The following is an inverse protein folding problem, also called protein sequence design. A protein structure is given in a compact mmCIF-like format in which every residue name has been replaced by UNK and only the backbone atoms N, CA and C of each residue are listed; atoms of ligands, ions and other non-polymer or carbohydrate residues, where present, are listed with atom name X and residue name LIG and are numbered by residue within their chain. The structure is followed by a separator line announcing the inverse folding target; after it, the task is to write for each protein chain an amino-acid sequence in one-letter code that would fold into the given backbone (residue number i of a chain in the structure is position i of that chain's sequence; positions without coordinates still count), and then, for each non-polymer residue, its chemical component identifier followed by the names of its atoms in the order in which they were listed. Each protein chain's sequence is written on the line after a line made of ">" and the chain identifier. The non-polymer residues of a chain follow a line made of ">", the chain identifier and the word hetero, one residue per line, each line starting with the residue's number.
data_IF_203276881779
#
_entry.id   IF_203276881779
#
_cell.length_a   1.000
_cell.length_b   1.000
_cell.length_c   1.000
_cell.angle_alpha   90.00
_cell.angle_beta   90.00
_cell.angle_gamma   90.00
#
_symmetry.space_group_name_H-M   'P 1'
#
loop_
_entity.id
_entity.type
_entity.pdbx_description
1 polymer ?
#
# COMPACT_ATOMS: atom_id res chain seq x y z
N UNK A 1 -10.00 -13.43 9.12
CA UNK A 1 -10.08 -11.72 8.73
C UNK A 1 -9.26 -11.58 9.97
N UNK A 2 -8.19 -10.89 9.34
CA UNK A 2 -6.87 -10.91 10.83
C UNK A 2 -7.36 -9.20 10.71
N UNK A 3 -6.52 -9.66 12.65
CA UNK A 3 -6.72 -8.39 13.69
C UNK A 3 -6.35 -7.36 13.07
N UNK A 4 -4.98 -7.84 12.48
CA UNK A 4 -3.57 -6.80 12.24
C UNK A 4 -4.28 -5.69 11.23
N UNK A 5 -5.01 -5.94 10.55
CA UNK A 5 -5.87 -4.71 8.86
C UNK A 5 -6.71 -3.55 10.06
N UNK A 6 -6.79 -3.42 11.18
CA UNK A 6 -7.33 -2.48 11.77
C UNK A 6 -6.87 -1.13 12.36
N UNK A 7 -5.76 -1.70 12.96
CA UNK A 7 -4.52 -0.46 13.53
C UNK A 7 -3.82 0.51 12.86
N UNK A 8 -3.71 -0.44 11.03
CA UNK A 8 -2.71 0.40 10.08
C UNK A 8 -3.75 1.49 9.78
N UNK A 9 -5.16 0.88 9.67
CA UNK A 9 -6.24 2.50 9.13
C UNK A 9 -6.37 3.69 9.66
N UNK A 10 -5.95 3.00 11.30
CA UNK A 10 -6.59 4.32 11.96
C UNK A 10 -5.10 5.29 12.07
N UNK A 11 -3.67 5.17 11.90
CA UNK A 11 -3.10 6.00 11.74
C UNK A 11 -2.67 7.04 10.57
N UNK A 12 -3.73 7.04 9.43
CA UNK A 12 -4.06 7.57 8.65
C UNK A 12 -4.89 8.38 8.46
N UNK A 13 -5.72 9.07 10.07
CA UNK A 13 -6.37 10.20 9.67
C UNK A 13 -5.86 11.41 10.86
N UNK A 14 -4.26 11.38 11.01
CA UNK A 14 -3.53 12.45 11.62
C UNK A 14 -3.47 13.49 10.57
N UNK A 15 -4.25 14.69 10.56
CA UNK A 15 -4.48 15.68 9.93
C UNK A 15 -3.08 16.19 8.88
N UNK A 16 -2.82 16.13 7.77
CA UNK A 16 -1.58 16.69 7.04
C UNK A 16 -1.41 18.20 7.92
N UNK A 17 -0.10 18.09 7.80
CA UNK A 17 -0.04 19.69 8.85
C UNK A 17 -0.04 20.96 7.49
N UNK A 18 -0.64 21.82 7.36
CA UNK A 18 -0.83 22.59 6.28
C UNK A 18 0.52 23.05 5.94
N UNK A 19 0.65 22.90 4.39
CA UNK A 19 1.95 23.36 3.91
C UNK A 19 2.27 25.07 3.86
N UNK A 20 2.74 25.15 4.43
CA UNK A 20 2.63 26.83 4.56
C UNK A 20 4.13 27.09 5.55
N UNK A 21 5.33 27.06 4.72
CA UNK A 21 6.67 27.45 5.40
C UNK A 21 7.11 27.55 4.06
N UNK A 22 7.01 28.94 3.70
CA UNK A 22 7.85 29.69 2.69
C UNK A 22 9.39 30.17 3.49
N UNK A 23 10.37 29.49 3.15
CA UNK A 23 11.39 29.39 3.92
C UNK A 23 12.33 31.12 3.31
N UNK A 24 11.57 31.81 3.18
CA UNK A 24 11.74 33.23 2.09
C UNK A 24 11.12 33.99 3.37
N UNK A 25 11.99 34.50 4.21
CA UNK A 25 11.17 35.70 5.14
C UNK A 25 12.08 37.03 4.05
N UNK A 26 11.38 37.80 4.33
CA UNK A 26 12.17 39.04 3.53
C UNK A 26 13.25 39.97 4.77
N UNK A 27 14.58 40.07 4.56
CA UNK A 27 14.57 40.77 5.82
C UNK A 27 14.29 41.92 5.84
N UNK A 28 13.26 42.73 6.40
CA UNK A 28 13.09 43.66 7.36
C UNK A 28 13.60 44.39 8.33
N UNK A 29 13.76 45.46 8.38
CA UNK A 29 15.47 45.60 9.39
C UNK A 29 14.40 45.75 10.35
N UNK A 30 14.25 45.19 11.56
CA UNK A 30 13.33 44.68 12.86
C UNK A 30 14.42 44.74 13.98
N UNK A 31 14.70 45.45 14.68
CA UNK A 31 15.88 45.22 15.87
C UNK A 31 15.28 44.16 16.30
N UNK A 32 15.92 42.94 16.67
CA UNK A 32 15.48 41.25 17.03
C UNK A 32 15.21 41.97 18.38
N UNK A 33 14.21 42.36 18.98
CA UNK A 33 13.14 42.34 20.63
C UNK A 33 13.23 41.35 21.18
N UNK A 34 14.52 40.82 21.75
CA UNK A 34 15.00 39.53 22.02
C UNK A 34 16.43 38.91 22.30
N UNK A 35 17.06 39.18 21.83
CA UNK A 35 18.55 39.36 21.59
C UNK A 35 19.08 40.67 22.61
N UNK A 36 18.80 40.76 23.71
CA UNK A 36 19.75 41.31 24.94
C UNK A 36 20.83 40.71 25.07
N UNK A 37 21.95 40.33 24.46
CA UNK A 37 22.93 39.94 24.40
C UNK A 37 23.90 41.10 25.75
N UNK A 38 23.59 39.89 27.11
CA UNK A 38 24.34 40.69 28.27
C UNK A 38 25.56 40.35 27.97
N UNK A 39 26.85 41.57 27.73
CA UNK A 39 27.53 41.28 27.23
C UNK A 39 28.48 41.51 28.54
N UNK A 40 28.35 40.16 28.42
CA UNK A 40 29.79 40.07 29.52
C UNK A 40 30.16 38.00 29.61
N UNK A 41 30.34 38.08 28.57
CA UNK A 41 31.21 36.86 28.26
C UNK A 41 32.30 36.53 27.63
N UNK A 42 33.58 36.91 27.69
CA UNK A 42 34.76 37.43 26.90
C UNK A 42 35.17 35.65 26.52
N UNK A 43 34.45 34.71 25.74
CA UNK A 43 34.97 33.50 24.91
C UNK A 43 34.88 34.02 23.77
N UNK A 44 35.91 33.50 23.13
CA UNK A 44 36.36 33.79 21.92
C UNK A 44 35.43 33.51 20.87
N UNK A 45 34.85 34.49 20.11
CA UNK A 45 34.58 34.00 18.48
C UNK A 45 34.43 32.49 17.95
N UNK A 46 35.74 32.42 18.02
CA UNK A 46 36.20 30.93 17.60
C UNK A 46 35.84 29.81 18.53
N UNK A 47 35.42 30.11 19.81
CA UNK A 47 35.64 29.24 20.48
C UNK A 47 33.64 28.53 20.40
N UNK A 48 33.23 29.82 20.66
CA UNK A 48 31.95 29.82 20.42
C UNK A 48 31.12 29.13 18.75
N UNK A 49 31.91 29.38 17.73
CA UNK A 49 32.21 28.92 16.79
C UNK A 49 31.95 27.22 16.38
N UNK A 50 33.38 26.75 17.30
CA UNK A 50 33.88 25.49 17.41
C UNK A 50 32.68 24.64 18.11
N UNK A 51 32.00 25.17 19.29
CA UNK A 51 31.11 24.64 19.97
C UNK A 51 29.67 24.97 19.25
N UNK A 52 29.51 25.26 18.43
CA UNK A 52 28.13 25.53 17.38
C UNK A 52 28.31 24.37 16.37
N UNK A 53 29.55 24.35 16.06
CA UNK A 53 29.69 23.21 14.50
C UNK A 53 29.73 21.75 15.20
N UNK A 54 30.28 21.73 16.24
CA UNK A 54 30.33 20.43 16.94
C UNK A 54 28.49 20.17 17.20
N UNK A 55 28.15 20.99 17.96
CA UNK A 55 26.66 20.81 18.42
C UNK A 55 25.27 20.39 17.22
N UNK A 56 26.22 21.30 16.19
CA UNK A 56 25.32 21.10 14.89
C UNK A 56 26.09 19.35 14.55
N UNK A 57 26.94 19.44 14.24
CA UNK A 57 27.45 18.29 14.31
C UNK A 57 26.98 16.50 14.99
N UNK A 58 26.47 17.26 16.17
CA UNK A 58 25.82 16.06 16.80
C UNK A 58 24.73 15.86 16.71
N UNK A 59 23.59 16.71 16.96
CA UNK A 59 22.40 17.17 16.15
C UNK A 59 22.37 16.31 14.22
N UNK A 60 23.53 16.42 13.74
CA UNK A 60 23.01 15.67 11.99
C UNK A 60 23.76 14.55 11.91
N UNK A 61 23.52 13.80 13.32
CA UNK A 61 24.35 12.68 13.15
C UNK A 61 22.85 11.52 14.24
N UNK A 62 21.94 12.34 14.87
CA UNK A 62 21.39 11.72 15.58
C UNK A 62 19.75 12.06 14.67
N UNK A 63 19.90 12.97 13.54
CA UNK A 63 18.61 13.07 12.72
C UNK A 63 19.17 11.73 11.94
N UNK A 64 20.15 11.25 11.39
CA UNK A 64 20.13 10.12 10.07
C UNK A 64 19.64 8.78 10.72
N UNK A 65 19.66 8.49 11.96
CA UNK A 65 19.41 7.53 12.40
C UNK A 65 18.42 6.85 12.19
N UNK A 66 17.03 8.01 12.86
CA UNK A 66 15.61 7.88 12.56
C UNK A 66 15.48 7.57 10.89
N UNK A 67 16.06 8.48 10.46
CA UNK A 67 15.64 8.84 8.42
C UNK A 67 16.27 7.01 8.11
N UNK A 68 17.11 6.70 8.28
CA UNK A 68 18.08 5.53 8.01
C UNK A 68 17.23 4.25 8.20
N UNK A 69 16.53 4.49 9.65
CA UNK A 69 15.49 3.09 9.89
C UNK A 69 14.32 3.41 8.92
N UNK A 70 13.91 4.35 9.29
CA UNK A 70 13.08 4.17 8.13
C UNK A 70 12.84 4.25 6.93
N UNK A 71 13.96 4.62 5.97
CA UNK A 71 14.61 4.44 4.73
C UNK A 71 14.34 2.67 4.64
N UNK A 72 15.12 2.08 5.41
CA UNK A 72 15.56 0.59 5.59
C UNK A 72 13.86 -0.20 5.60
N UNK A 73 12.84 -0.16 6.59
CA UNK A 73 11.54 0.07 6.87
C UNK A 73 10.84 -0.39 5.65
N UNK A 74 10.99 0.94 5.03
CA UNK A 74 10.27 1.08 3.84
C UNK A 74 10.44 0.26 2.59
N UNK A 75 12.12 0.19 2.12
CA UNK A 75 12.73 -0.71 1.52
C UNK A 75 12.15 -2.26 1.49
N UNK A 76 12.27 -2.51 3.07
CA UNK A 76 11.93 -4.12 3.23
C UNK A 76 9.89 -4.16 3.03
N UNK A 77 9.52 -2.87 3.34
CA UNK A 77 7.66 -3.71 3.66
C UNK A 77 7.40 -3.14 1.68
N UNK A 78 8.36 -2.46 1.02
CA UNK A 78 8.25 -2.42 -0.75
C UNK A 78 8.68 -3.60 -0.95
N UNK A 79 9.39 -3.68 -0.59
CA UNK A 79 9.39 -5.66 -0.97
C UNK A 79 8.84 -6.63 -0.46
N UNK A 80 8.70 -6.76 0.53
CA UNK A 80 7.13 -7.69 0.91
C UNK A 80 5.86 -7.39 -0.36
N UNK A 81 5.54 -5.75 -0.29
CA UNK A 81 4.58 -5.82 -1.30
C UNK A 81 4.48 -6.44 -2.50
N UNK A 82 5.80 -6.03 -3.35
CA UNK A 82 6.31 -6.86 -4.51
C UNK A 82 5.94 -7.95 -4.74
N UNK A 83 6.60 -8.71 -3.81
CA UNK A 83 6.54 -10.21 -3.37
C UNK A 83 4.58 -10.37 -3.26
N UNK A 84 3.91 -9.95 -2.50
CA UNK A 84 2.77 -10.00 -2.26
C UNK A 84 2.07 -10.03 -4.00
N UNK A 85 2.33 -9.11 -4.24
CA UNK A 85 1.73 -8.47 -5.33
C UNK A 85 1.95 -9.71 -6.54
N UNK A 86 3.35 -10.27 -6.64
CA UNK A 86 3.82 -11.40 -7.64
C UNK A 86 2.98 -12.61 -7.32
N UNK A 87 2.53 -13.20 -6.13
CA UNK A 87 2.17 -14.66 -5.53
C UNK A 87 0.98 -14.20 -6.12
N UNK A 88 0.28 -12.96 -5.87
CA UNK A 88 -1.06 -13.30 -6.57
C UNK A 88 -1.45 -13.61 -7.88
N UNK A 89 -0.60 -12.72 -8.90
CA UNK A 89 -0.44 -12.38 -10.38
C UNK A 89 0.21 -14.30 -10.44
N UNK A 90 0.83 -15.08 -10.07
CA UNK A 90 1.09 -16.61 -10.03
C UNK A 90 -0.10 -17.45 -9.62
N UNK A 91 -0.92 -17.22 -8.46
CA UNK A 91 -1.97 -18.37 -8.33
C UNK A 91 -2.96 -17.48 -9.85
N UNK A 92 -3.53 -16.19 -9.84
CA UNK A 92 -4.32 -16.12 -11.09
C UNK A 92 -3.92 -16.18 -11.94
N UNK A 93 -2.09 -16.33 -12.48
CA UNK A 93 -1.97 -17.16 -14.02
C UNK A 93 -2.45 -18.72 -14.02
N UNK A 94 -2.56 -19.65 -12.61
CA UNK A 94 -2.27 -20.97 -12.31
C UNK A 94 -4.06 -21.53 -12.67
N UNK A 95 -4.35 -20.56 -12.41
CA UNK A 95 -6.29 -20.93 -12.81
C UNK A 95 -6.55 -20.51 -14.17
N UNK A 96 -5.90 -19.39 -14.43
CA UNK A 96 -6.54 -19.31 -15.87
C UNK A 96 -6.03 -20.37 -17.24
N UNK A 97 -6.54 -20.40 -18.13
CA UNK A 97 -6.66 -21.32 -19.35
C UNK A 97 -5.14 -21.84 -19.88
N UNK A 98 -4.44 -23.14 -19.84
CA UNK A 98 -3.35 -23.11 -20.26
C UNK A 98 -3.15 -22.85 -21.45
N UNK A 99 -1.93 -22.14 -21.91
CA UNK A 99 -1.34 -21.55 -22.83
C UNK A 99 -1.26 -19.44 -22.38
N UNK A 100 -2.01 -19.51 -21.71
CA UNK A 100 -1.63 -17.68 -20.97
C UNK A 100 -0.65 -17.32 -20.75
N UNK A 101 0.00 -16.11 -21.62
CA UNK A 101 1.04 -15.56 -21.04
C UNK A 101 1.46 -15.35 -19.81
N UNK A 102 2.59 -15.47 -19.51
CA UNK A 102 3.01 -15.07 -17.98
C UNK A 102 3.49 -13.32 -17.76
N UNK A 103 3.05 -12.76 -18.73
CA UNK A 103 3.37 -11.58 -18.54
C UNK A 103 1.83 -10.58 -17.95
N UNK A 104 2.24 -9.86 -16.91
CA UNK A 104 0.97 -9.05 -16.36
C UNK A 104 -0.10 -8.24 -17.06
N UNK A 105 -0.03 -8.39 -18.49
CA UNK A 105 -1.41 -6.91 -18.80
C UNK A 105 -2.25 -8.58 -19.47
N UNK A 106 -1.29 -9.74 -19.95
CA UNK A 106 -2.03 -11.15 -20.66
C UNK A 106 -2.87 -11.42 -19.39
N UNK A 107 -2.41 -11.65 -18.28
CA UNK A 107 -3.07 -12.55 -17.32
C UNK A 107 -4.32 -11.92 -17.22
N UNK A 108 -4.02 -10.34 -16.92
CA UNK A 108 -5.37 -9.55 -16.58
C UNK A 108 -6.38 -9.18 -17.87
N UNK A 109 -5.63 -9.48 -18.73
CA UNK A 109 -6.83 -9.72 -19.58
C UNK A 109 -6.87 -10.80 -20.33
N UNK A 110 -6.69 -11.89 -19.71
CA UNK A 110 -7.08 -13.08 -19.85
C UNK A 110 -8.17 -13.49 -18.94
N UNK A 111 -7.89 -12.98 -17.78
CA UNK A 111 -8.68 -13.21 -17.07
C UNK A 111 -10.37 -12.23 -16.34
N UNK A 112 -10.04 -10.86 -17.13
CA UNK A 112 -11.39 -10.28 -17.60
C UNK A 112 -12.17 -10.65 -18.64
N UNK A 113 -11.28 -12.02 -20.13
CA UNK A 113 -12.39 -12.61 -20.59
C UNK A 113 -13.15 -13.75 -20.11
N UNK A 114 -11.96 -14.49 -19.34
CA UNK A 114 -12.46 -16.22 -18.80
C UNK A 114 -13.76 -15.73 -17.89
N UNK A 115 -13.71 -14.58 -16.64
CA UNK A 115 -14.81 -14.85 -15.91
C UNK A 115 -15.96 -14.58 -16.43
N UNK A 116 -16.49 -13.58 -17.25
CA UNK A 116 -17.79 -13.71 -17.80
C UNK A 116 -18.13 -14.64 -18.84
N UNK A 117 -17.09 -15.52 -19.67
CA UNK A 117 -17.41 -16.59 -20.62
C UNK A 117 -17.62 -17.82 -19.38
N UNK A 118 -17.24 -18.18 -18.20
CA UNK A 118 -17.52 -18.68 -17.41
C UNK A 118 -18.24 -19.03 -16.51
N UNK A 119 -19.04 -17.59 -16.29
CA UNK A 119 -20.66 -17.31 -15.92
C UNK A 119 -21.72 -17.86 -16.44
N UNK A 120 -21.10 -17.65 -18.12
CA UNK A 120 -22.47 -17.79 -18.93
C UNK A 120 -22.54 -18.95 -19.09
N UNK A 121 -21.43 -19.87 -19.37
CA UNK A 121 -21.23 -21.21 -19.31
C UNK A 121 -22.07 -21.64 -18.19
N UNK A 122 -21.48 -21.58 -17.24
CA UNK A 122 -22.52 -22.14 -15.55
C UNK A 122 -23.50 -22.14 -15.69
N UNK A 123 -24.51 -20.94 -15.79
CA UNK A 123 -25.39 -20.75 -16.51
C UNK A 123 -26.68 -21.47 -17.33
N UNK A 124 -25.84 -21.50 -18.19
CA UNK A 124 -26.09 -22.58 -19.34
C UNK A 124 -26.59 -24.11 -19.04
N UNK A 125 -24.92 -24.25 -17.91
CA UNK A 125 -25.12 -25.93 -17.57
C UNK A 125 -26.42 -25.87 -16.81
N UNK A 126 -26.31 -25.17 -16.07
CA UNK A 126 -27.60 -24.93 -14.75
C UNK A 126 -29.09 -24.86 -15.23
N UNK A 127 -29.31 -23.96 -16.64
CA UNK A 127 -30.51 -24.59 -17.29
C UNK A 127 -30.58 -26.02 -17.93
N UNK A 128 -29.60 -26.15 -18.68
CA UNK A 128 -29.64 -27.68 -18.90
C UNK A 128 -29.87 -28.50 -17.78
N UNK A 129 -29.61 -28.92 -16.66
CA UNK A 129 -29.56 -29.53 -15.59
C UNK A 129 -30.62 -29.78 -15.49
N UNK A 130 -31.61 -28.42 -15.17
CA UNK A 130 -33.00 -28.12 -14.75
C UNK A 130 -33.65 -29.19 -15.66
N UNK A 131 -33.76 -28.76 -17.02
CA UNK A 131 -34.32 -29.60 -17.89
C UNK A 131 -33.87 -31.01 -17.93
N UNK A 132 -33.16 -31.53 -18.20
CA UNK A 132 -32.57 -33.34 -17.55
C UNK A 132 -33.35 -33.56 -15.98
N UNK A 133 -33.61 -32.93 -14.73
CA UNK A 133 -34.05 -32.97 -13.76
C UNK A 133 -35.55 -33.53 -13.97
N UNK A 134 -36.19 -32.16 -14.99
CA UNK A 134 -37.80 -32.49 -15.12
C UNK A 134 -37.92 -33.63 -16.07
N UNK A 135 -37.30 -33.77 -17.05
CA UNK A 135 -37.50 -35.03 -17.62
C UNK A 135 -37.60 -36.33 -17.03
N UNK A 136 -36.32 -35.96 -16.54
CA UNK A 136 -36.16 -38.00 -15.52
C UNK A 136 -37.24 -37.86 -14.49
N UNK A 137 -38.08 -36.85 -13.98
CA UNK A 137 -38.46 -37.11 -12.74
C UNK A 137 -39.86 -36.85 -13.05
N UNK A 138 -40.43 -36.82 -14.51
CA UNK A 138 -41.68 -37.02 -15.54
C UNK A 138 -41.31 -38.72 -15.80
N UNK A 139 -40.40 -39.02 -16.25
CA UNK A 139 -40.16 -40.61 -16.41
C UNK A 139 -40.64 -41.25 -15.20
N UNK A 140 -39.47 -40.97 -14.40
CA UNK A 140 -40.12 -41.82 -12.51
C UNK A 140 -41.44 -42.16 -12.45
N UNK A 141 -41.96 -40.56 -12.36
CA UNK A 141 -43.68 -40.52 -12.00
C UNK A 141 -44.58 -41.52 -12.90
N UNK A 142 -43.82 -41.48 -14.46
CA UNK A 142 -44.79 -42.27 -15.12
C UNK A 142 -44.33 -44.42 -15.11
N UNK A 143 -43.09 -44.30 -14.69
CA UNK A 143 -43.33 -45.61 -14.34
C UNK A 143 -43.59 -46.01 -13.19
N UNK A 144 -43.77 -45.40 -11.77
CA UNK A 144 -44.63 -45.27 -10.82
C UNK A 144 -46.29 -45.50 -11.11
N UNK A 145 -46.44 -44.93 -12.22
CA UNK A 145 -47.59 -45.35 -12.13
C UNK A 145 -48.18 -46.73 -13.20
N UNK A 146 -47.46 -46.90 -13.89
CA UNK A 146 -47.25 -48.17 -14.23
C UNK A 146 -46.90 -49.34 -13.31
N UNK A 147 -46.07 -49.32 -12.43
CA UNK A 147 -46.46 -50.51 -11.72
C UNK A 147 -47.14 -50.41 -10.62
#
# INVERSE_FOLDING_TARGET
>A
MDQFFQEEMFLLEAAAPPANRSDFVRYSERPIEGFRMKISNHRNINRRMIEFLRSNRRQVMESKRPEKERCFRHMINERIRREKQKQSYLALHSVLSPGTKSDKNSITQMALKEVPELQRRKEELERRNKEIEAILGEREAEEARRS
#
